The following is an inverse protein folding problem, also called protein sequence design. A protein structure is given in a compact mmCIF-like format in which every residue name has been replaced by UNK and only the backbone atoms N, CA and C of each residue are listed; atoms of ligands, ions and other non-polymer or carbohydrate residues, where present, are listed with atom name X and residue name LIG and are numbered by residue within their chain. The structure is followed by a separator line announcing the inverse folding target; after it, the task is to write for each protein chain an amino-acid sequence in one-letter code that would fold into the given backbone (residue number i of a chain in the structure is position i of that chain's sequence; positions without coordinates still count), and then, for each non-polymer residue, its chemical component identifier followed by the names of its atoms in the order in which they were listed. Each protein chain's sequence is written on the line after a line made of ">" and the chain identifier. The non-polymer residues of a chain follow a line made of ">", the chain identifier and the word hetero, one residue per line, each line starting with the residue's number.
data_IF_369420759401
#
_entry.id   IF_369420759401
#
_cell.length_a   1.000
_cell.length_b   1.000
_cell.length_c   1.000
_cell.angle_alpha   90.00
_cell.angle_beta   90.00
_cell.angle_gamma   90.00
#
_symmetry.space_group_name_H-M   'P 1'
#
loop_
_entity.id
_entity.type
_entity.pdbx_description
1 polymer ?
#
# COMPACT_ATOMS: atom_id res chain seq x y z
N UNK A 1 -5.87 -7.22 -28.12
CA UNK A 1 -4.42 -7.09 -27.33
C UNK A 1 -4.98 -6.84 -26.23
N UNK A 2 -4.73 -7.46 -24.63
CA UNK A 2 -5.07 -7.25 -23.75
C UNK A 2 -4.14 -6.87 -23.03
N UNK A 3 -4.26 -5.46 -22.71
CA UNK A 3 -3.50 -4.35 -22.21
C UNK A 3 -2.67 -5.08 -21.04
N UNK A 4 -3.61 -6.03 -20.29
CA UNK A 4 -3.30 -6.47 -18.62
C UNK A 4 -3.27 -8.09 -18.66
N UNK A 5 -2.93 -8.94 -19.03
CA UNK A 5 -3.01 -10.47 -19.20
C UNK A 5 -3.32 -11.00 -17.65
N UNK A 6 -4.06 -11.67 -17.09
CA UNK A 6 -3.92 -11.75 -16.16
C UNK A 6 -4.24 -10.88 -14.51
N UNK A 7 -4.54 -9.63 -15.16
CA UNK A 7 -5.00 -8.54 -14.49
C UNK A 7 -5.87 -8.35 -13.67
N UNK A 8 -5.74 -8.18 -12.35
CA UNK A 8 -7.25 -7.95 -11.35
C UNK A 8 -7.10 -6.93 -10.31
N UNK A 9 -8.06 -6.65 -9.58
CA UNK A 9 -8.18 -5.38 -8.49
C UNK A 9 -7.99 -5.49 -7.33
N UNK A 10 -7.05 -4.70 -6.65
CA UNK A 10 -6.64 -5.17 -5.22
C UNK A 10 -6.42 -3.65 -4.67
N UNK A 11 -6.23 -3.59 -3.46
CA UNK A 11 -6.20 -2.03 -2.35
C UNK A 11 -4.93 -2.32 -1.65
N UNK A 12 -4.82 -0.89 -1.40
CA UNK A 12 -3.42 -1.06 -0.93
C UNK A 12 -3.23 0.00 -0.23
N UNK A 13 -2.50 0.16 1.55
CA UNK A 13 -2.73 1.01 1.88
C UNK A 13 -1.49 2.57 1.95
N UNK A 14 -1.78 3.58 1.78
CA UNK A 14 -0.81 4.35 1.52
C UNK A 14 -0.91 5.56 2.50
N UNK A 15 0.17 6.07 2.64
CA UNK A 15 0.53 7.40 3.47
C UNK A 15 0.06 8.45 2.31
N UNK A 16 -1.34 9.58 3.22
CA UNK A 16 -1.55 10.51 1.61
C UNK A 16 -1.16 12.08 2.67
N UNK A 17 -0.31 12.56 2.13
CA UNK A 17 0.31 13.53 2.06
C UNK A 17 0.06 14.97 1.39
N UNK A 18 -0.65 16.35 1.20
CA UNK A 18 -0.95 16.72 0.66
C UNK A 18 -1.78 16.45 -1.02
N UNK A 19 -2.69 15.31 -0.66
CA UNK A 19 -3.41 14.72 -1.51
C UNK A 19 -2.57 14.14 -2.69
N UNK A 20 -1.53 13.74 -1.98
CA UNK A 20 -0.35 12.70 -2.71
C UNK A 20 -0.35 11.31 -2.09
N UNK A 21 -0.29 10.48 -2.53
CA UNK A 21 0.23 8.75 -1.96
C UNK A 21 1.16 8.40 -1.72
N UNK A 22 2.09 7.84 -1.11
CA UNK A 22 3.46 7.50 -1.02
C UNK A 22 3.08 6.04 0.03
N UNK A 23 4.29 5.27 0.01
CA UNK A 23 4.35 4.13 0.47
C UNK A 23 4.97 4.29 1.90
N UNK A 24 4.34 3.81 2.76
CA UNK A 24 4.53 3.65 3.94
C UNK A 24 5.65 3.45 4.33
N UNK A 25 6.68 2.12 3.80
CA UNK A 25 7.77 1.57 3.89
C UNK A 25 8.92 2.62 3.35
N UNK A 26 8.62 3.21 2.47
CA UNK A 26 9.83 4.11 1.29
C UNK A 26 9.02 5.36 1.30
N UNK A 27 9.48 6.63 1.83
CA UNK A 27 9.18 8.10 1.86
C UNK A 27 9.06 8.70 0.45
N UNK A 28 10.28 7.74 -0.71
CA UNK A 28 10.28 8.60 -1.80
C UNK A 28 9.34 7.49 -2.73
N UNK A 29 8.65 6.46 -2.55
CA UNK A 29 7.76 5.79 -3.40
C UNK A 29 6.35 6.05 -3.77
N UNK A 30 6.03 7.09 -4.34
CA UNK A 30 5.29 7.68 -4.71
C UNK A 30 4.38 6.86 -5.78
N UNK A 31 2.86 7.00 -5.30
CA UNK A 31 1.67 6.42 -6.22
C UNK A 31 0.79 7.15 -6.53
N UNK A 32 0.86 7.48 -8.48
CA UNK A 32 0.47 7.91 -8.92
C UNK A 32 -0.85 7.80 -9.57
N UNK A 33 -2.12 8.15 -9.63
CA UNK A 33 -3.12 7.88 -9.87
C UNK A 33 -3.23 7.43 -11.17
N UNK A 34 -3.43 6.71 -12.10
CA UNK A 34 -3.32 6.62 -13.33
C UNK A 34 -1.70 6.49 -14.17
N UNK A 35 -1.02 5.68 -12.99
CA UNK A 35 0.46 5.50 -13.78
C UNK A 35 0.79 4.46 -13.29
N UNK A 36 1.75 3.43 -14.16
CA UNK A 36 1.80 2.46 -13.75
C UNK A 36 3.16 2.25 -13.12
N UNK A 37 3.16 1.25 -12.22
CA UNK A 37 4.94 1.34 -11.95
C UNK A 37 5.21 -0.27 -11.85
N UNK A 38 6.61 -0.76 -11.89
CA UNK A 38 7.17 -2.00 -12.03
C UNK A 38 8.70 -2.10 -11.08
N UNK A 39 8.23 -3.21 -10.18
CA UNK A 39 9.25 -3.44 -9.45
C UNK A 39 9.47 -4.61 -9.21
N UNK A 40 10.98 -5.39 -9.44
CA UNK A 40 11.08 -6.81 -9.46
C UNK A 40 10.03 -7.27 -8.00
N UNK A 41 9.93 -8.22 -8.31
CA UNK A 41 9.20 -9.37 -7.18
C UNK A 41 10.29 -9.84 -6.78
N UNK A 42 10.68 -9.92 -4.91
CA UNK A 42 11.76 -10.82 -5.10
C UNK A 42 11.39 -12.02 -3.47
N UNK A 43 12.31 -12.66 -3.21
CA UNK A 43 11.41 -13.69 -1.55
C UNK A 43 12.05 -12.38 -0.72
N UNK A 44 11.55 -12.64 0.31
CA UNK A 44 11.77 -12.00 1.41
C UNK A 44 11.49 -10.29 1.48
N UNK A 45 10.81 -9.86 0.93
CA UNK A 45 10.16 -8.88 0.91
C UNK A 45 10.91 -7.55 0.11
N UNK A 46 11.81 -8.27 -0.78
CA UNK A 46 12.97 -7.04 -1.07
C UNK A 46 12.84 -6.62 -2.44
N UNK A 47 11.28 -6.26 -2.54
CA UNK A 47 10.56 -5.59 -4.06
C UNK A 47 9.68 -5.76 -4.11
N UNK A 48 8.75 -5.28 -5.32
CA UNK A 48 7.23 -5.30 -5.68
C UNK A 48 5.99 -4.95 -5.20
N UNK A 49 5.49 -4.47 -5.26
CA UNK A 49 3.95 -4.02 -4.07
C UNK A 49 2.75 -4.73 -3.68
N UNK A 50 3.53 -4.68 -2.38
CA UNK A 50 2.55 -5.18 -1.60
C UNK A 50 0.53 -4.83 -1.55
N UNK A 51 -0.17 -5.56 -1.83
CA UNK A 51 -1.89 -5.32 -1.61
C UNK A 51 -1.99 -6.36 -1.44
N UNK A 52 -3.61 -6.02 -1.16
CA UNK A 52 -4.60 -7.22 -0.04
C UNK A 52 -5.66 -7.12 -1.13
N UNK A 53 -6.31 -8.58 -1.12
CA UNK A 53 -6.97 -8.91 -1.83
C UNK A 53 -9.10 -8.23 -1.52
N UNK A 54 -9.18 -8.21 -0.19
CA UNK A 54 -10.44 -7.33 0.92
C UNK A 54 -9.82 -5.88 1.16
N UNK A 55 -10.79 -5.12 0.89
CA UNK A 55 -10.63 -3.79 1.29
C UNK A 55 -10.35 -3.63 3.33
N UNK A 56 -11.43 -4.68 3.61
CA UNK A 56 -11.45 -4.54 4.82
C UNK A 56 -10.23 -5.08 5.69
N UNK A 57 -9.24 -6.26 4.43
CA UNK A 57 -7.93 -6.83 5.26
C UNK A 57 -6.55 -5.56 4.75
N UNK A 58 -6.95 -4.45 4.00
CA UNK A 58 -6.18 -3.13 3.97
C UNK A 58 -6.14 -2.31 5.08
N UNK A 59 -7.48 -1.78 5.41
CA UNK A 59 -7.81 -1.36 6.85
C UNK A 59 -7.81 -1.61 7.81
N UNK A 60 -7.74 -3.02 8.14
CA UNK A 60 -6.76 -3.35 9.36
C UNK A 60 -5.55 -3.91 9.15
N UNK A 61 -4.89 -3.30 8.40
CA UNK A 61 -3.33 -3.85 8.30
C UNK A 61 -2.29 -3.60 9.32
N UNK A 62 -2.07 -4.83 9.84
CA UNK A 62 -0.97 -4.17 10.86
C UNK A 62 0.57 -3.91 10.17
N UNK A 63 0.77 -3.10 10.80
CA UNK A 63 1.96 -1.99 9.70
C UNK A 63 2.77 -1.89 11.12
N UNK A 64 3.89 -2.42 10.55
CA UNK A 64 5.55 -2.65 11.71
C UNK A 64 5.84 -0.77 11.36
N UNK A 65 6.49 -0.48 12.58
CA UNK A 65 7.44 0.93 11.88
C UNK A 65 8.55 0.83 11.19
N UNK A 66 8.65 1.22 10.44
CA UNK A 66 10.23 1.18 9.78
C UNK A 66 10.59 2.52 9.92
N UNK A 67 11.83 2.94 10.13
CA UNK A 67 12.80 4.28 10.17
C UNK A 67 12.65 4.66 8.59
N UNK A 68 12.21 5.97 8.21
CA UNK A 68 12.75 6.92 6.90
C UNK A 68 11.63 6.27 6.33
N UNK A 69 10.53 5.43 6.45
CA UNK A 69 9.10 5.70 6.50
C UNK A 69 7.98 6.39 6.65
N UNK A 70 6.73 6.34 5.76
CA UNK A 70 5.50 7.09 6.40
C UNK A 70 5.08 6.59 7.51
N UNK A 71 5.47 5.98 8.28
CA UNK A 71 4.71 5.25 9.70
C UNK A 71 3.47 6.17 10.57
N UNK A 72 3.60 7.47 11.00
CA UNK A 72 2.91 8.36 11.43
C UNK A 72 1.82 9.25 10.57
N UNK A 73 2.12 9.23 9.39
CA UNK A 73 1.56 9.73 8.27
C UNK A 73 -0.02 9.53 8.24
N UNK A 74 -1.05 10.09 7.87
CA UNK A 74 -2.32 10.09 7.70
C UNK A 74 -2.36 8.80 6.78
N UNK A 75 -3.40 7.86 6.83
CA UNK A 75 -3.79 6.88 5.76
C UNK A 75 -4.52 7.16 4.35
N UNK A 76 -4.82 6.29 3.51
CA UNK A 76 -5.37 6.03 2.81
C UNK A 76 -5.85 4.90 1.89
N UNK A 77 -6.53 3.98 1.73
CA UNK A 77 -6.30 3.32 0.78
C UNK A 77 -6.53 3.16 -0.77
N UNK A 78 -6.36 3.30 -1.51
CA UNK A 78 -6.16 3.29 -2.87
C UNK A 78 -6.76 1.92 -3.19
N UNK A 79 -7.63 1.70 -4.13
CA UNK A 79 -7.69 0.64 -5.60
C UNK A 79 -6.71 0.37 -6.26
N UNK A 80 -6.20 -0.48 -6.64
CA UNK A 80 -5.20 -0.98 -7.87
C UNK A 80 -5.53 -1.74 -8.93
N UNK A 81 -5.19 -1.76 -9.86
CA UNK A 81 -5.04 -3.17 -10.59
C UNK A 81 -3.54 -3.63 -10.73
N UNK A 82 -3.39 -4.55 -10.72
CA UNK A 82 -1.85 -5.70 -10.61
C UNK A 82 -2.49 -6.89 -11.46
N UNK A 83 -0.97 -7.04 -12.02
CA UNK A 83 -0.72 -7.92 -12.96
C UNK A 83 1.14 -8.42 -12.51
N UNK A 84 1.47 -9.29 -13.50
CA UNK A 84 2.40 -10.43 -13.66
C UNK A 84 2.68 -11.63 -12.29
N UNK A 85 3.20 -12.64 -12.16
CA UNK A 85 3.14 -13.22 -10.79
C UNK A 85 3.81 -12.87 -9.46
N UNK A 86 2.89 -12.92 -8.75
CA UNK A 86 2.75 -12.66 -7.78
C UNK A 86 3.73 -13.54 -6.81
N UNK A 87 4.13 -13.11 -5.21
CA UNK A 87 4.71 -13.72 -4.40
C UNK A 87 3.44 -13.61 -3.41
N UNK A 88 3.36 -14.60 -2.72
CA UNK A 88 2.31 -14.57 -1.28
C UNK A 88 2.86 -14.48 -0.11
N UNK A 89 2.39 -13.89 0.75
CA UNK A 89 2.80 -13.51 2.19
C UNK A 89 1.74 -13.47 3.06
N UNK A 90 1.24 -14.36 3.80
CA UNK A 90 -0.32 -14.90 4.34
C UNK A 90 -1.21 -14.07 3.67
N UNK A 91 -2.11 -12.95 4.11
CA UNK A 91 -2.86 -12.24 3.76
C UNK A 91 -2.36 -10.63 2.77
N UNK A 92 -1.32 -10.83 2.36
CA UNK A 92 -1.08 -9.76 1.52
C UNK A 92 -0.16 -10.25 0.11
N UNK A 93 -0.57 -10.03 -1.04
CA UNK A 93 0.20 -10.33 -2.14
C UNK A 93 1.16 -9.34 -2.73
N UNK A 94 2.39 -9.63 -3.33
CA UNK A 94 2.80 -9.03 -3.74
C UNK A 94 3.37 -9.38 -4.85
N UNK A 95 2.88 -7.94 -5.84
CA UNK A 95 2.96 -8.02 -7.38
C UNK A 95 4.20 -6.96 -8.10
N UNK A 96 4.63 -7.20 -9.25
CA UNK A 96 5.57 -6.56 -9.74
C UNK A 96 5.39 -5.41 -10.35
N UNK A 97 4.02 -5.70 -11.07
CA UNK A 97 3.43 -4.42 -11.52
C UNK A 97 2.33 -3.55 -10.84
N UNK A 98 1.40 -2.34 -10.67
CA UNK A 98 0.75 -1.95 -10.33
C UNK A 98 0.36 -0.81 -11.04
N UNK A 99 -1.02 -0.41 -10.92
CA UNK A 99 -1.58 1.01 -11.65
C UNK A 99 -2.94 1.34 -10.35
N UNK A 100 -2.34 2.43 -9.79
CA UNK A 100 -3.40 3.34 -8.89
C UNK A 100 -4.64 3.81 -9.56
N UNK A 101 -6.01 3.32 -9.46
CA UNK A 101 -7.12 4.05 -9.78
C UNK A 101 -7.99 4.22 -9.18
N UNK A 102 -8.18 4.88 -7.95
CA UNK A 102 -9.03 4.97 -6.89
C UNK A 102 -8.38 5.40 -6.05
N UNK A 103 -8.71 6.35 -5.51
CA UNK A 103 -9.14 6.79 -3.84
C UNK A 103 -9.80 6.38 -3.49
N UNK A 104 -9.49 5.77 -2.44
CA UNK A 104 -11.42 5.47 -1.34
C UNK A 104 -10.85 5.88 -0.28
N UNK A 105 -10.12 6.98 0.09
CA UNK A 105 -9.68 7.23 1.59
C UNK A 105 -9.63 6.20 2.91
N UNK A 106 -9.67 6.76 3.67
CA UNK A 106 -10.15 5.80 4.60
C UNK A 106 -11.68 5.57 5.22
N UNK A 107 -12.81 4.65 4.53
CA UNK A 107 -14.55 4.95 4.43
C UNK A 107 -14.30 4.32 6.31
N UNK A 108 -13.49 3.86 6.84
CA UNK A 108 -14.00 3.25 8.17
C UNK A 108 -13.25 3.69 9.97
N UNK A 109 -12.16 4.98 9.42
CA UNK A 109 -11.15 5.66 10.21
C UNK A 109 -10.33 5.15 10.09
N UNK A 110 -9.22 4.71 10.89
CA UNK A 110 -8.11 4.24 11.54
C UNK A 110 -8.05 3.43 12.63
N UNK A 111 -7.69 2.84 12.75
CA UNK A 111 -7.08 2.11 14.82
C UNK A 111 -5.58 2.77 14.44
N UNK A 112 -5.66 3.81 15.26
CA UNK A 112 -4.67 4.48 15.42
C UNK A 112 -3.96 3.79 16.67
N UNK A 113 -3.03 3.36 16.62
CA UNK A 113 -2.28 2.14 17.60
C UNK A 113 -1.94 3.18 18.91
N UNK A 114 -3.27 2.66 19.83
CA UNK A 114 -2.96 4.20 20.96
C UNK A 114 -1.68 4.65 21.71
N UNK A 115 -1.01 3.49 21.74
CA UNK A 115 0.38 3.39 22.72
C UNK A 115 1.69 4.38 22.02
N UNK A 116 1.50 4.61 21.01
CA UNK A 116 2.44 5.38 21.08
C UNK A 116 2.19 7.12 20.20
N UNK A 117 1.45 7.25 20.03
CA UNK A 117 1.06 9.08 19.85
C UNK A 117 1.24 9.60 21.57
N UNK A 118 1.47 9.17 22.98
CA UNK A 118 1.31 10.03 24.04
C UNK A 118 3.05 9.88 24.23
N UNK A 119 3.92 9.73 23.76
CA UNK A 119 5.37 9.57 23.92
C UNK A 119 6.41 10.72 23.11
N UNK A 120 5.64 12.05 22.29
CA UNK A 120 6.18 12.93 22.30
C UNK A 120 6.29 13.84 22.95
N UNK A 121 5.56 14.45 23.90
CA UNK A 121 5.32 15.25 24.90
C UNK A 121 6.07 15.29 26.15
N UNK A 122 7.38 15.06 26.42
CA UNK A 122 8.20 14.79 27.69
C UNK A 122 9.38 15.68 27.26
#
# INVERSE_FOLDING_TARGET
>A
MKMFPGADFFYKVVAKLNNRFYSIYDSHCEYKVGHIKYEEVKPNKQGGYFVYKDVKNAIFADIAYKEGGNFLAPRSIIKVICWGEPLSYGNKLCYPFILPVLDLGLPMGYKSNPKQCIQLTQ
#
